data_IF_837279508018
#
_entry.id   IF_837279508018
#
_cell.length_a   1.000
_cell.length_b   1.000
_cell.length_c   1.000
_cell.angle_alpha   90.00
_cell.angle_beta   90.00
_cell.angle_gamma   90.00
#
_symmetry.space_group_name_H-M   'P 1'
#
loop_
_entity.id
_entity.type
_entity.pdbx_description
1 polymer ?
#
# COMPACT_ATOMS: atom_id res chain seq x y z
N UNK A 1 17.28 -11.40 -27.77
CA UNK A 1 16.21 -11.38 -26.60
C UNK A 1 15.46 -10.05 -26.79
N UNK A 2 14.18 -9.39 -26.31
CA UNK A 2 13.99 -8.78 -26.15
C UNK A 2 14.15 -8.20 -24.33
N UNK A 3 14.61 -7.40 -24.28
CA UNK A 3 15.55 -7.51 -22.89
C UNK A 3 13.80 -6.14 -22.01
N UNK A 4 13.82 -5.95 -20.90
CA UNK A 4 12.84 -4.78 -20.22
C UNK A 4 13.83 -3.67 -19.15
N UNK A 5 14.24 -2.75 -19.19
CA UNK A 5 14.79 -1.87 -18.58
C UNK A 5 13.90 -1.44 -17.89
N UNK A 6 14.39 -1.13 -16.44
CA UNK A 6 13.88 -0.18 -15.59
C UNK A 6 14.56 1.40 -15.33
N UNK A 7 14.11 2.11 -15.26
CA UNK A 7 15.01 3.47 -14.59
C UNK A 7 13.86 3.68 -13.77
N UNK A 8 14.91 3.82 -12.65
CA UNK A 8 14.05 4.31 -10.95
C UNK A 8 14.91 5.76 -10.48
N UNK A 9 14.00 6.72 -10.36
CA UNK A 9 14.12 7.77 -9.81
C UNK A 9 13.64 8.33 -8.57
N UNK A 10 13.85 8.42 -7.25
CA UNK A 10 13.31 8.89 -6.46
C UNK A 10 14.23 9.47 -5.70
N UNK A 11 13.45 10.47 -5.10
CA UNK A 11 13.79 11.64 -4.60
C UNK A 11 13.43 11.82 -3.40
N UNK A 12 13.97 11.21 -1.88
CA UNK A 12 13.53 11.27 -0.51
C UNK A 12 14.08 12.24 -0.01
N UNK A 13 15.46 12.73 -0.52
CA UNK A 13 16.24 13.64 0.84
C UNK A 13 16.77 14.66 -0.69
N UNK A 14 15.89 16.25 -0.24
CA UNK A 14 16.88 17.37 -0.78
C UNK A 14 18.42 17.65 -0.07
N UNK A 15 18.93 18.18 -1.46
CA UNK A 15 19.94 19.05 -0.64
C UNK A 15 20.11 20.63 0.56
N UNK A 16 18.97 20.67 -0.79
CA UNK A 16 18.22 21.96 0.01
C UNK A 16 17.26 21.73 0.77
N UNK A 17 17.66 21.49 2.58
CA UNK A 17 17.18 21.04 3.79
C UNK A 17 15.51 22.26 3.76
N UNK A 18 15.42 23.14 2.87
CA UNK A 18 14.25 24.01 3.26
C UNK A 18 12.83 23.65 2.11
N UNK A 19 13.53 22.34 1.47
CA UNK A 19 12.69 21.84 0.64
C UNK A 19 12.15 19.95 1.75
N UNK A 20 10.61 19.52 1.55
CA UNK A 20 10.42 18.77 2.73
C UNK A 20 11.11 17.65 2.06
N UNK A 21 10.85 16.44 2.89
CA UNK A 21 11.31 15.25 2.48
C UNK A 21 10.35 14.17 2.00
N UNK A 22 10.56 13.55 0.89
CA UNK A 22 9.46 12.64 -0.05
C UNK A 22 9.43 11.49 0.99
N UNK A 23 8.60 10.88 1.96
CA UNK A 23 8.98 10.27 3.01
C UNK A 23 8.69 8.73 2.08
N UNK A 24 9.54 7.47 1.98
CA UNK A 24 10.01 6.22 1.50
C UNK A 24 9.41 6.01 0.00
N UNK A 25 10.40 7.53 -0.75
CA UNK A 25 10.63 7.45 -2.38
C UNK A 25 11.78 6.08 -2.60
N UNK A 26 12.46 5.98 -1.80
CA UNK A 26 13.56 5.32 -1.81
C UNK A 26 13.15 3.73 -2.27
N UNK A 27 12.07 3.45 -0.80
CA UNK A 27 11.71 2.45 -0.62
C UNK A 27 10.45 1.80 -1.60
N UNK A 28 9.83 3.09 -2.02
CA UNK A 28 9.13 3.03 -3.62
C UNK A 28 9.95 2.11 -4.32
N UNK A 29 10.80 2.75 -4.99
CA UNK A 29 11.72 2.56 -6.32
C UNK A 29 12.12 1.04 -6.00
N UNK A 30 12.96 1.11 -4.88
CA UNK A 30 13.47 -0.53 -4.54
C UNK A 30 12.08 -1.42 -4.44
N UNK A 31 11.23 -1.50 -4.18
CA UNK A 31 9.84 -2.33 -4.36
C UNK A 31 9.42 -2.36 -5.42
N UNK A 32 9.39 -1.59 -5.99
CA UNK A 32 8.40 -1.26 -7.61
C UNK A 32 9.73 -2.19 -8.77
N UNK A 33 10.91 -2.00 -8.28
CA UNK A 33 12.19 -2.60 -9.37
C UNK A 33 11.77 -4.37 -9.07
N UNK A 34 11.82 -4.50 -7.51
CA UNK A 34 11.65 -6.07 -6.89
C UNK A 34 10.29 -6.53 -7.28
N UNK A 35 9.48 -5.46 -7.62
CA UNK A 35 8.05 -6.60 -8.29
C UNK A 35 8.23 -6.59 -9.56
N UNK A 36 8.86 -5.98 -10.21
CA UNK A 36 9.08 -6.00 -11.52
C UNK A 36 10.03 -7.53 -12.12
N UNK A 37 10.93 -7.81 -11.32
CA UNK A 37 11.60 -8.71 -11.65
C UNK A 37 11.30 -10.10 -11.82
N UNK A 38 9.93 -10.25 -10.60
CA UNK A 38 8.86 -11.08 -10.49
C UNK A 38 8.62 -12.20 -11.79
N UNK A 39 8.15 -11.19 -12.76
CA UNK A 39 7.98 -11.65 -14.29
C UNK A 39 9.36 -12.35 -15.36
N UNK A 40 10.29 -11.95 -14.63
CA UNK A 40 11.38 -12.16 -15.39
C UNK A 40 12.42 -11.21 -15.03
N UNK A 41 13.67 -11.76 -15.51
CA UNK A 41 15.36 -10.56 -15.70
C UNK A 41 14.63 -8.95 -16.11
N UNK A 42 14.85 -7.95 -15.58
CA UNK A 42 15.04 -6.88 -15.78
C UNK A 42 16.68 -6.42 -15.63
N UNK A 43 17.15 -5.34 -16.58
CA UNK A 43 17.79 -4.35 -16.46
C UNK A 43 17.39 -2.78 -14.93
N UNK A 44 18.39 -2.86 -14.31
CA UNK A 44 18.06 -1.72 -13.57
C UNK A 44 18.92 -0.86 -13.57
N UNK A 45 18.43 0.76 -13.26
CA UNK A 45 18.74 1.61 -13.42
C UNK A 45 18.53 2.54 -11.89
N UNK A 46 18.64 2.43 -11.01
CA UNK A 46 18.27 2.93 -9.78
C UNK A 46 19.47 4.28 -9.51
N UNK A 47 18.01 5.91 -9.60
CA UNK A 47 19.00 6.97 -8.69
C UNK A 47 18.21 7.70 -7.85
N UNK A 48 18.92 6.80 -6.64
CA UNK A 48 18.18 7.38 -5.27
C UNK A 48 18.84 8.49 -4.60
N UNK A 49 18.22 9.73 -4.13
CA UNK A 49 18.16 11.28 -3.11
C UNK A 49 19.54 11.46 -3.81
N UNK A 50 20.92 11.25 -3.60
CA UNK A 50 22.48 11.96 -3.87
C UNK A 50 22.43 11.14 -5.01
N UNK A 51 22.30 10.74 -5.39
CA UNK A 51 22.27 10.10 -7.09
C UNK A 51 21.52 10.46 -7.77
N UNK A 52 20.28 10.55 -7.60
CA UNK A 52 19.08 11.59 -8.31
C UNK A 52 19.38 13.17 -8.61
N UNK A 53 20.51 13.30 -8.89
CA UNK A 53 20.74 14.74 -9.72
C UNK A 53 20.07 15.32 -11.12
N UNK A 54 20.01 16.77 -11.07
CA UNK A 54 19.09 16.65 -12.67
C UNK A 54 20.53 16.59 -13.87
N UNK A 55 21.45 16.37 -13.28
CA UNK A 55 22.81 16.43 -14.45
C UNK A 55 22.72 14.76 -14.65
N UNK A 56 22.86 13.89 -13.33
CA UNK A 56 22.78 12.16 -13.39
C UNK A 56 21.82 11.52 -14.05
N UNK A 57 20.42 12.17 -13.84
CA UNK A 57 19.10 11.83 -14.17
C UNK A 57 19.46 11.75 -15.99
N UNK A 58 19.42 13.30 -16.22
CA UNK A 58 19.54 13.02 -17.83
C UNK A 58 20.97 12.76 -18.30
N UNK A 59 21.83 12.42 -17.91
CA UNK A 59 22.48 11.52 -18.40
C UNK A 59 22.60 10.39 -18.35
N UNK A 60 22.22 9.54 -17.42
CA UNK A 60 21.32 8.34 -17.75
C UNK A 60 20.02 7.96 -18.37
N UNK A 61 19.28 8.97 -18.56
CA UNK A 61 17.96 8.58 -19.62
C UNK A 61 19.12 8.64 -20.69
N UNK A 62 19.35 9.26 -21.36
CA UNK A 62 20.00 9.34 -22.49
C UNK A 62 20.73 8.27 -22.76
N UNK A 63 21.64 7.92 -22.01
CA UNK A 63 22.64 6.38 -22.30
C UNK A 63 21.87 5.40 -22.04
N UNK A 64 21.11 5.35 -21.80
CA UNK A 64 20.07 3.73 -21.37
C UNK A 64 19.17 3.57 -22.53
N UNK A 65 18.37 5.00 -22.73
CA UNK A 65 17.12 4.64 -23.69
C UNK A 65 17.67 4.76 -24.94
N UNK A 66 19.10 5.28 -25.89
CA UNK A 66 19.41 5.58 -26.58
C UNK A 66 20.16 3.56 -26.67
N UNK A 67 20.16 2.71 -25.83
CA UNK A 67 21.05 1.16 -26.02
C UNK A 67 19.47 0.39 -26.55
N UNK A 68 18.41 1.06 -26.16
CA UNK A 68 16.94 0.33 -26.30
C UNK A 68 16.65 0.22 -27.80
N UNK A 69 16.00 -1.31 -28.23
CA UNK A 69 15.81 -1.31 -29.68
C UNK A 69 13.80 -1.72 -29.68
N UNK A 70 13.46 -2.02 -30.44
CA UNK A 70 12.12 -2.20 -30.92
C UNK A 70 11.47 -2.77 -30.17
N UNK A 71 11.93 -4.25 -29.94
CA UNK A 71 11.06 -5.23 -29.19
C UNK A 71 11.72 -4.86 -27.18
N UNK A 72 12.20 -4.54 -27.08
CA UNK A 72 12.90 -3.50 -25.51
C UNK A 72 11.49 -3.00 -25.01
N UNK A 73 11.49 -3.16 -23.75
CA UNK A 73 10.14 -2.28 -22.86
C UNK A 73 10.95 -1.62 -21.97
N UNK A 74 10.38 -0.63 -21.75
CA UNK A 74 11.25 0.91 -20.73
C UNK A 74 9.77 1.13 -19.90
N UNK A 75 10.47 1.31 -18.77
CA UNK A 75 9.93 1.29 -17.02
C UNK A 75 10.87 2.78 -16.72
N UNK A 76 9.89 3.63 -16.63
CA UNK A 76 10.54 5.06 -15.94
C UNK A 76 9.47 5.27 -14.59
N UNK A 77 10.28 4.82 -13.43
CA UNK A 77 9.67 5.11 -11.87
C UNK A 77 10.01 6.89 -11.81
N UNK A 78 9.50 7.21 -11.25
CA UNK A 78 9.79 8.23 -10.35
C UNK A 78 8.48 8.50 -9.31
N UNK A 79 9.46 8.93 -7.79
CA UNK A 79 8.97 9.08 -6.76
C UNK A 79 9.87 10.47 -6.53
N UNK A 80 8.79 11.45 -5.74
CA UNK A 80 9.21 12.48 -5.71
C UNK A 80 8.05 13.92 -5.42
N UNK A 81 8.80 15.10 -5.68
CA UNK A 81 8.25 16.35 -5.55
C UNK A 81 7.63 16.62 -6.95
N UNK A 82 6.93 17.40 -7.46
CA UNK A 82 6.74 17.73 -8.65
C UNK A 82 5.79 19.17 -8.64
N UNK A 83 5.66 20.20 -9.73
CA UNK A 83 5.07 20.94 -10.12
C UNK A 83 4.82 21.87 -11.90
N UNK A 84 4.74 22.70 -11.88
CA UNK A 84 4.07 23.19 -13.23
C UNK A 84 4.78 24.08 -12.78
N UNK A 85 4.82 24.90 -13.82
CA UNK A 85 5.48 26.43 -14.40
C UNK A 85 5.00 27.04 -15.53
N UNK A 86 3.72 27.78 -15.82
CA UNK A 86 3.54 27.74 -17.38
C UNK A 86 2.57 27.15 -17.98
N UNK A 87 2.33 26.11 -17.51
CA UNK A 87 1.74 24.59 -17.87
C UNK A 87 2.53 23.59 -18.33
N UNK A 88 4.07 24.10 -18.22
CA UNK A 88 5.04 22.75 -18.11
C UNK A 88 5.17 22.01 -16.93
N UNK A 89 5.39 20.86 -17.00
CA UNK A 89 5.72 20.00 -15.36
C UNK A 89 6.98 19.65 -15.13
N UNK A 90 7.54 19.37 -13.89
CA UNK A 90 8.66 19.41 -13.41
C UNK A 90 8.88 18.52 -12.91
N UNK A 91 9.74 17.60 -12.62
CA UNK A 91 10.50 16.51 -11.72
C UNK A 91 11.51 17.17 -10.79
N UNK A 92 11.09 17.18 -9.74
CA UNK A 92 12.45 17.59 -8.90
C UNK A 92 13.62 16.51 -9.11
N UNK A 93 14.44 17.08 -8.65
CA UNK A 93 16.23 16.35 -8.34
C UNK A 93 16.60 16.91 -6.82
N UNK A 94 17.64 15.99 -6.10
CA UNK A 94 18.53 16.37 -5.28
C UNK A 94 18.66 17.05 -5.39
N UNK A 95 19.41 17.40 -6.46
CA UNK A 95 20.01 19.04 -6.29
C UNK A 95 19.06 20.48 -6.68
N UNK A 96 17.81 20.10 -6.25
CA UNK A 96 16.59 20.97 -6.53
C UNK A 96 17.25 21.55 -5.28
N UNK A 97 17.21 23.24 -5.45
CA UNK A 97 17.19 24.12 -4.36
C UNK A 97 15.80 25.32 -4.87
N UNK A 98 15.68 25.84 -3.74
CA UNK A 98 14.94 27.00 -3.69
C UNK A 98 14.74 28.34 -4.25
N UNK A 99 16.15 28.58 -3.96
CA UNK A 99 16.31 29.85 -5.14
C UNK A 99 16.65 29.90 -6.68
N UNK A 100 16.53 28.76 -7.10
CA UNK A 100 16.39 28.37 -8.58
C UNK A 100 15.59 27.03 -9.39
N UNK A 101 14.42 26.71 -8.19
CA UNK A 101 13.51 25.85 -8.14
C UNK A 101 13.45 25.16 -9.95
N UNK A 102 12.92 25.88 -10.61
CA UNK A 102 12.98 25.56 -12.17
C UNK A 102 14.05 25.37 -13.01
N UNK A 103 15.24 25.82 -13.11
CA UNK A 103 16.33 25.38 -13.52
C UNK A 103 17.33 24.19 -13.10
N UNK A 104 17.05 23.93 -11.69
CA UNK A 104 17.53 23.08 -10.63
C UNK A 104 16.55 21.55 -10.99
N UNK A 105 15.59 21.52 -11.65
CA UNK A 105 14.54 20.62 -12.19
C UNK A 105 14.79 20.65 -13.31
N UNK A 106 13.72 18.95 -13.72
CA UNK A 106 13.65 18.59 -15.02
C UNK A 106 12.62 18.99 -15.61
N UNK A 107 12.29 19.32 -16.81
CA UNK A 107 10.97 19.66 -17.26
C UNK A 107 11.10 18.26 -17.77
N UNK A 108 9.57 17.86 -17.66
CA UNK A 108 9.10 16.54 -17.69
C UNK A 108 8.83 16.06 -19.22
N UNK A 109 8.49 17.07 -19.88
CA UNK A 109 8.38 16.85 -21.75
C UNK A 109 9.59 16.62 -22.09
N UNK A 110 10.75 17.36 -21.40
CA UNK A 110 11.90 16.79 -22.69
C UNK A 110 12.40 15.85 -21.56
N UNK A 111 12.15 15.20 -20.94
CA UNK A 111 12.08 13.96 -20.23
C UNK A 111 11.81 12.77 -21.35
N UNK A 112 10.36 13.00 -21.46
CA UNK A 112 9.50 12.12 -22.02
C UNK A 112 10.31 11.92 -23.41
N UNK A 113 10.66 13.05 -24.17
CA UNK A 113 10.95 13.55 -25.41
C UNK A 113 12.29 12.78 -25.82
N UNK A 114 13.09 12.75 -24.58
CA UNK A 114 14.13 11.81 -25.20
C UNK A 114 13.81 10.20 -24.85
N UNK A 115 12.90 9.67 -24.13
CA UNK A 115 12.24 8.68 -24.09
C UNK A 115 11.66 8.15 -25.83
N UNK A 116 10.48 9.41 -26.06
CA UNK A 116 9.64 9.07 -27.31
C UNK A 116 10.78 9.18 -28.45
N UNK A 117 11.96 9.28 -28.77
CA UNK A 117 13.03 9.27 -29.62
C UNK A 117 13.63 8.01 -29.62
N UNK A 118 13.78 6.96 -28.36
CA UNK A 118 13.74 6.20 -28.53
C UNK A 118 13.39 4.93 -29.87
N UNK A 119 14.03 3.81 -30.21
CA UNK A 119 13.22 2.78 -30.85
C UNK A 119 12.59 2.06 -30.29
N UNK A 120 12.67 1.86 -28.47
CA UNK A 120 11.82 1.45 -27.75
C UNK A 120 10.64 1.60 -27.73
N UNK A 121 9.16 1.05 -28.41
CA UNK A 121 7.95 1.31 -28.60
C UNK A 121 7.48 1.10 -27.33
N UNK A 122 7.61 0.55 -27.01
CA UNK A 122 6.76 -0.40 -25.24
C UNK A 122 7.09 0.43 -24.20
N UNK A 123 6.70 1.74 -23.90
CA UNK A 123 7.04 2.46 -22.35
C UNK A 123 5.87 3.00 -21.50
N UNK A 124 6.57 2.83 -20.07
CA UNK A 124 5.73 2.52 -19.09
C UNK A 124 6.23 3.82 -18.13
N UNK A 125 5.55 4.78 -17.92
CA UNK A 125 5.84 5.81 -16.76
C UNK A 125 4.59 5.30 -15.88
N UNK A 126 5.54 5.54 -14.45
CA UNK A 126 5.00 5.46 -12.90
C UNK A 126 5.61 6.92 -12.74
N UNK A 127 4.76 7.60 -11.75
CA UNK A 127 4.92 9.22 -11.48
C UNK A 127 4.50 9.29 -10.48
N UNK A 128 4.77 8.54 -8.89
CA UNK A 128 4.36 8.89 -7.81
C UNK A 128 4.97 10.67 -7.29
N UNK A 129 4.41 11.34 -7.63
CA UNK A 129 4.33 12.68 -7.41
C UNK A 129 4.19 13.08 -6.55
N UNK A 130 4.01 13.68 -5.49
CA UNK A 130 3.64 14.78 -4.46
C UNK A 130 3.85 15.82 -5.05
N UNK A 131 2.82 16.89 -5.31
CA UNK A 131 2.84 18.30 -5.79
C UNK A 131 2.79 19.36 -4.34
N UNK A 132 2.06 18.82 -3.40
CA UNK A 132 2.53 20.08 -2.14
C UNK A 132 3.96 20.66 -1.75
N UNK A 133 4.75 19.31 -1.66
CA UNK A 133 6.17 19.81 -1.23
C UNK A 133 6.65 21.19 -1.80
N UNK A 134 6.68 21.64 -2.74
CA UNK A 134 6.96 22.85 -3.44
C UNK A 134 6.06 23.50 -3.60
N UNK A 135 4.70 23.46 -4.05
CA UNK A 135 3.46 24.07 -4.32
C UNK A 135 2.79 25.21 -2.87
N UNK A 136 3.23 24.26 -1.84
CA UNK A 136 2.92 25.05 -0.49
C UNK A 136 3.83 25.27 0.17
N UNK A 137 5.11 25.89 -0.19
CA UNK A 137 6.02 26.33 0.04
C UNK A 137 5.83 27.59 0.35
N UNK A 138 5.96 28.54 1.52
CA UNK A 138 5.58 30.01 1.49
C UNK A 138 5.93 30.88 0.89
N UNK A 139 7.25 30.53 0.56
CA UNK A 139 8.41 31.57 -0.84
C UNK A 139 7.69 31.50 -1.83
N UNK A 140 7.30 30.32 -2.40
CA UNK A 140 7.36 30.21 -3.65
C UNK A 140 5.58 29.88 -4.15
N UNK A 141 4.91 29.59 -3.07
CA UNK A 141 3.43 29.97 -3.17
C UNK A 141 3.07 31.07 -4.38
N UNK A 142 1.97 30.70 -5.50
CA UNK A 142 1.48 31.11 -6.29
C UNK A 142 2.24 31.14 -7.42
N UNK A 143 3.28 30.82 -7.28
CA UNK A 143 4.83 31.07 -8.71
C UNK A 143 4.85 29.63 -9.23
N UNK A 144 4.50 28.63 -8.35
CA UNK A 144 4.24 27.26 -9.22
C UNK A 144 3.16 26.85 -9.01
N UNK A 145 2.32 25.54 -9.55
CA UNK A 145 1.04 25.17 -9.75
C UNK A 145 1.26 23.35 -9.64
N UNK A 146 0.57 23.12 -9.38
CA UNK A 146 0.03 21.29 -9.49
C UNK A 146 0.58 20.93 -11.54
N UNK A 147 0.14 19.79 -11.31
CA UNK A 147 1.24 19.27 -12.49
C UNK A 147 -0.13 18.94 -13.62
N UNK A 148 0.23 19.71 -14.73
CA UNK A 148 -1.12 19.35 -15.66
C UNK A 148 -0.97 18.32 -16.28
N UNK A 149 -2.17 17.51 -16.49
CA UNK A 149 -2.67 16.39 -17.05
C UNK A 149 -2.60 16.63 -18.77
N UNK A 150 -2.54 17.09 -18.92
CA UNK A 150 -2.70 17.78 -20.35
C UNK A 150 -1.15 17.32 -21.29
N UNK A 151 -0.33 17.83 -20.94
CA UNK A 151 1.24 17.64 -21.81
C UNK A 151 1.52 15.97 -21.79
N UNK A 152 1.03 15.57 -20.09
CA UNK A 152 1.45 14.19 -20.09
C UNK A 152 0.35 13.15 -21.23
N UNK A 153 -0.95 13.98 -21.33
CA UNK A 153 -2.58 13.09 -21.99
C UNK A 153 -1.48 13.18 -23.82
N UNK A 154 -1.19 14.23 -24.29
CA UNK A 154 -0.63 14.41 -25.47
C UNK A 154 0.52 13.35 -25.50
N UNK A 155 1.51 13.24 -24.91
CA UNK A 155 2.44 12.86 -25.27
C UNK A 155 2.01 10.80 -25.12
N UNK A 156 1.10 10.25 -24.00
CA UNK A 156 1.01 9.26 -24.49
C UNK A 156 0.08 9.08 -24.99
N UNK A 157 -0.98 9.95 -25.74
CA UNK A 157 -2.13 9.41 -26.37
C UNK A 157 -1.47 9.56 -28.25
N UNK A 158 -0.21 10.10 -28.31
CA UNK A 158 0.32 10.06 -29.37
C UNK A 158 1.14 8.41 -29.97
N UNK A 159 1.23 7.74 -28.99
CA UNK A 159 1.44 6.32 -29.46
C UNK A 159 0.61 5.27 -29.08
N UNK A 160 0.64 4.26 -29.49
CA UNK A 160 -0.02 2.79 -29.66
C UNK A 160 0.50 2.48 -28.00
N UNK A 161 1.83 2.24 -27.46
CA UNK A 161 2.67 1.29 -26.77
C UNK A 161 2.95 2.59 -25.38
N UNK A 162 2.62 3.00 -25.42
CA UNK A 162 3.13 4.27 -24.30
C UNK A 162 1.74 4.63 -23.55
N UNK A 163 1.97 3.88 -22.09
CA UNK A 163 1.23 4.79 -20.80
C UNK A 163 1.84 5.34 -19.68
N UNK A 164 0.70 6.07 -19.06
CA UNK A 164 1.66 6.41 -17.80
C UNK A 164 0.33 6.18 -16.89
N UNK A 165 0.98 6.06 -15.50
CA UNK A 165 0.35 6.15 -14.45
C UNK A 165 0.82 7.04 -13.48
N UNK A 166 -0.43 7.61 -12.79
CA UNK A 166 -0.13 8.77 -11.63
C UNK A 166 -0.55 8.57 -10.37
N UNK A 167 0.03 9.24 -9.17
CA UNK A 167 -0.36 8.24 -8.08
C UNK A 167 -1.38 9.50 -7.70
N UNK A 168 -2.12 10.67 -8.27
CA UNK A 168 -3.31 11.15 -7.71
C UNK A 168 -3.41 12.49 -9.13
N UNK A 169 -4.79 13.03 -9.13
CA UNK A 169 -4.99 14.01 -9.66
C UNK A 169 -4.31 15.25 -10.15
N UNK A 170 -4.05 16.14 -10.45
CA UNK A 170 -4.35 17.96 -10.46
C UNK A 170 -4.70 18.16 -9.28
N UNK A 171 -4.14 18.81 -8.59
CA UNK A 171 -4.20 19.41 -6.82
C UNK A 171 -5.09 18.03 -6.21
N UNK A 172 -4.65 16.97 -5.88
CA UNK A 172 -4.56 16.14 -4.86
C UNK A 172 -3.12 16.12 -4.40
N UNK A 173 -3.23 15.18 -3.71
CA UNK A 173 -1.79 14.82 -3.23
C UNK A 173 -1.44 12.83 -2.70
N UNK A 174 -0.36 12.60 -3.09
CA UNK A 174 -0.17 11.40 -2.54
C UNK A 174 0.64 11.11 -1.35
N UNK A 175 0.18 10.40 -0.32
CA UNK A 175 0.21 9.99 0.69
C UNK A 175 0.90 8.74 0.60
N UNK A 176 2.04 9.07 1.86
CA UNK A 176 2.33 7.78 2.70
C UNK A 176 2.35 7.24 3.45
N UNK A 177 2.51 6.28 4.14
CA UNK A 177 2.44 6.13 5.41
C UNK A 177 3.56 5.15 6.08
N UNK A 178 3.40 5.12 7.15
CA UNK A 178 4.36 4.24 8.28
C UNK A 178 3.47 2.58 8.74
N UNK A 179 2.50 2.57 8.31
CA UNK A 179 1.92 1.52 8.33
C UNK A 179 1.98 0.74 7.10
N UNK A 180 2.45 1.27 5.90
CA UNK A 180 3.16 0.58 4.55
C UNK A 180 4.06 0.75 4.37
N UNK A 181 5.14 1.65 5.41
CA UNK A 181 6.09 1.95 4.91
C UNK A 181 6.71 2.24 3.11
N UNK A 182 6.05 3.04 2.62
CA UNK A 182 5.06 2.99 1.61
C UNK A 182 4.59 4.40 1.18
N UNK A 183 4.72 4.85 0.13
CA UNK A 183 3.63 5.91 -0.71
C UNK A 183 2.38 4.66 -0.93
N UNK A 184 1.10 4.66 -0.56
CA UNK A 184 0.42 4.50 -0.61
C UNK A 184 -0.36 3.81 -2.10
N UNK A 185 0.10 4.66 -3.19
CA UNK A 185 -0.17 4.35 -4.52
C UNK A 185 0.57 3.23 -4.80
N UNK A 186 2.29 4.05 -4.64
CA UNK A 186 3.25 2.67 -5.35
C UNK A 186 3.09 1.04 -4.12
N UNK A 187 2.74 1.47 -3.17
CA UNK A 187 2.39 0.47 -2.05
C UNK A 187 1.75 -0.95 -3.35
N UNK A 188 0.40 -0.26 -3.69
CA UNK A 188 -0.73 -0.91 -4.31
C UNK A 188 -0.36 -1.28 -6.09
N UNK A 189 0.34 -0.70 -6.04
CA UNK A 189 1.32 -0.94 -7.66
C UNK A 189 2.33 -2.27 -7.68
N UNK A 190 2.77 -2.04 -6.43
CA UNK A 190 3.42 -3.08 -5.82
C UNK A 190 2.61 -4.21 -5.59
N UNK A 191 1.97 -4.69 -4.92
CA UNK A 191 0.46 -5.63 -4.72
C UNK A 191 0.04 -6.08 -5.81
N UNK A 192 -0.42 -5.10 -6.83
CA UNK A 192 -0.38 -5.78 -8.00
C UNK A 192 0.26 -7.01 -8.73
N UNK A 193 1.83 -6.32 -9.11
CA UNK A 193 2.85 -6.43 -9.48
C UNK A 193 3.62 -8.05 -9.29
N UNK A 194 3.46 -7.99 -7.65
CA UNK A 194 3.56 -9.00 -7.35
C UNK A 194 2.28 -9.98 -7.41
N UNK A 195 1.44 -10.01 -8.35
CA UNK A 195 -0.07 -10.50 -8.13
C UNK A 195 -0.43 -11.17 -6.49
N UNK A 196 -0.10 -10.17 -5.90
CA UNK A 196 -0.77 -10.69 -4.45
C UNK A 196 -2.37 -10.15 -3.97
N UNK A 197 -2.66 -9.49 -5.34
CA UNK A 197 -4.30 -8.98 -5.10
C UNK A 197 -4.83 -9.81 -6.67
N UNK A 198 -5.93 -10.77 -6.81
CA UNK A 198 -6.48 -10.94 -7.96
C UNK A 198 -6.96 -10.40 -8.27
N UNK A 199 -7.64 -9.25 -7.84
CA UNK A 199 -8.04 -8.08 -8.53
C UNK A 199 -7.41 -7.38 -9.41
N UNK A 200 -5.90 -7.37 -9.60
CA UNK A 200 -5.35 -6.73 -10.55
C UNK A 200 -4.99 -7.91 -11.27
N UNK A 201 -5.53 -8.97 -11.88
CA UNK A 201 -5.05 -9.89 -12.90
C UNK A 201 -5.83 -10.21 -14.16
N UNK A 202 -5.56 -10.01 -14.77
CA UNK A 202 -6.59 -10.48 -16.16
C UNK A 202 -6.12 -12.00 -16.30
N UNK A 203 -7.05 -12.44 -16.84
CA UNK A 203 -6.93 -14.11 -17.09
C UNK A 203 -6.25 -14.98 -16.04
N UNK A 204 -5.91 -14.41 -14.77
CA UNK A 204 -5.66 -14.57 -13.25
C UNK A 204 -4.16 -15.21 -13.59
N UNK A 205 -3.42 -14.25 -14.81
CA UNK A 205 -1.70 -13.85 -14.63
C UNK A 205 -1.61 -12.93 -15.28
N UNK A 206 -2.09 -12.06 -16.04
CA UNK A 206 -1.59 -10.66 -16.64
C UNK A 206 -1.93 -9.32 -15.42
N UNK A 207 -1.22 -8.74 -15.47
CA UNK A 207 -0.91 -7.58 -15.48
C UNK A 207 -1.22 -6.48 -16.21
N UNK A 208 -2.30 -5.66 -17.27
CA UNK A 208 -2.24 -4.85 -17.89
C UNK A 208 -2.57 -3.96 -17.43
N UNK A 209 -2.54 -2.66 -18.59
CA UNK A 209 -2.57 -1.17 -18.21
C UNK A 209 -4.17 -1.05 -17.64
N UNK A 210 -4.97 -1.54 -18.49
CA UNK A 210 -6.43 -1.40 -18.01
C UNK A 210 -6.68 -2.81 -16.98
N UNK A 211 -6.15 -3.81 -16.28
CA UNK A 211 -6.71 -3.92 -15.00
C UNK A 211 -5.68 -3.65 -13.96
N UNK A 212 -4.43 -3.03 -14.31
CA UNK A 212 -3.72 -1.93 -13.20
C UNK A 212 -5.13 -0.66 -12.93
N UNK A 213 -5.23 -0.20 -13.63
CA UNK A 213 -5.87 1.13 -13.88
C UNK A 213 -7.24 0.69 -12.70
N UNK A 214 -8.29 -0.15 -13.61
CA UNK A 214 -8.82 -0.16 -12.90
C UNK A 214 -8.65 -1.29 -11.49
N UNK A 215 -8.10 -1.21 -11.04
CA UNK A 215 -7.83 -2.14 -10.05
C UNK A 215 -7.50 -0.88 -8.19
N UNK A 216 -6.54 -0.06 -9.22
CA UNK A 216 -5.89 1.08 -8.44
C UNK A 216 -7.35 1.75 -7.61
N UNK A 217 -7.62 2.49 -8.95
CA UNK A 217 -9.23 3.02 -8.93
C UNK A 217 -10.49 2.70 -7.82
N UNK A 218 -10.13 1.23 -7.35
CA UNK A 218 -10.49 0.45 -6.53
C UNK A 218 -10.37 0.47 -4.79
N UNK A 219 -8.80 0.01 -5.00
CA UNK A 219 -8.12 -0.27 -3.83
C UNK A 219 -7.81 0.98 -3.34
N UNK A 220 -7.02 2.46 -4.02
CA UNK A 220 -7.03 3.27 -3.32
C UNK A 220 -7.83 3.97 -2.10
N UNK A 221 -8.88 4.11 -3.10
CA UNK A 221 -9.92 4.84 -2.03
C UNK A 221 -9.97 3.64 -0.34
N UNK A 222 -9.70 2.40 -0.55
CA UNK A 222 -10.27 1.60 0.55
C UNK A 222 -9.08 1.67 0.88
N UNK A 223 -7.87 1.53 0.53
CA UNK A 223 -6.49 1.49 1.40
C UNK A 223 -6.10 2.97 2.22
N UNK A 224 -6.64 4.37 1.70
CA UNK A 224 -7.10 5.47 2.49
C UNK A 224 -8.01 5.46 3.44
N UNK A 225 -9.08 4.66 3.45
CA UNK A 225 -10.00 4.33 4.65
C UNK A 225 -9.16 4.11 5.46
N UNK A 226 -8.30 3.01 5.38
CA UNK A 226 -7.62 1.83 6.43
C UNK A 226 -6.65 2.26 6.99
N UNK A 227 -5.79 3.24 6.67
CA UNK A 227 -4.61 3.62 6.78
C UNK A 227 -4.68 5.07 7.99
N UNK A 228 -5.57 5.72 7.18
CA UNK A 228 -6.05 6.95 7.75
C UNK A 228 -7.34 7.51 8.59
N UNK A 229 -6.98 7.74 10.05
CA UNK A 229 -8.00 8.16 10.43
C UNK A 229 -8.92 9.51 9.95
N UNK A 230 -8.52 10.51 9.27
CA UNK A 230 -8.99 11.65 9.00
C UNK A 230 -9.45 10.78 7.17
N UNK A 231 -10.46 11.38 6.75
CA UNK A 231 -10.76 11.33 5.29
C UNK A 231 -9.53 11.63 4.70
N UNK A 232 -8.92 11.31 3.78
CA UNK A 232 -8.32 11.91 2.69
C UNK A 232 -8.77 11.45 1.25
N UNK A 233 -7.86 12.19 0.33
CA UNK A 233 -8.77 11.64 -0.86
C UNK A 233 -7.47 11.44 -1.63
N UNK A 234 -7.07 10.81 -2.44
CA UNK A 234 -5.86 10.38 -3.81
C UNK A 234 -7.11 9.65 -5.13
N UNK A 235 -6.70 9.95 -6.16
CA UNK A 235 -7.10 9.38 -7.44
C UNK A 235 -6.34 9.60 -7.89
N UNK A 236 -5.91 8.10 -8.43
CA UNK A 236 -4.86 7.37 -9.46
C UNK A 236 -5.83 8.04 -10.92
N UNK A 237 -5.10 8.33 -11.80
CA UNK A 237 -5.02 8.38 -12.90
C UNK A 237 -4.20 8.04 -13.87
N UNK A 238 -4.85 7.49 -15.51
CA UNK A 238 -3.66 6.96 -16.57
C UNK A 238 -4.03 7.45 -17.84
N UNK A 239 -2.71 7.63 -18.38
CA UNK A 239 -2.92 7.84 -19.95
C UNK A 239 -2.39 6.59 -20.83
N UNK A 240 -3.04 6.68 -21.75
CA UNK A 240 -2.41 5.83 -23.61
C UNK A 240 -2.89 5.19 -24.20
N UNK A 241 -2.61 4.56 -24.74
CA UNK A 241 -3.49 3.81 -26.00
C UNK A 241 -4.28 2.79 -25.22
N UNK A 242 -5.43 2.85 -25.99
CA UNK A 242 -6.46 1.57 -25.64
C UNK A 242 -6.37 0.70 -26.35
N UNK A 243 -5.39 0.52 -27.91
CA UNK A 243 -5.56 -0.20 -28.99
C UNK A 243 -4.14 -1.25 -28.46
N UNK A 244 -4.98 -2.39 -27.83
CA UNK A 244 -4.10 -3.58 -27.76
C UNK A 244 -3.84 -3.66 -26.22
N UNK A 245 -3.98 -3.99 -24.95
CA UNK A 245 -3.73 -4.66 -23.91
C UNK A 245 -2.20 -4.23 -23.42
N UNK A 246 -1.94 -3.28 -22.78
CA UNK A 246 -0.49 -2.80 -22.76
C UNK A 246 0.00 -3.85 -21.63
N UNK A 247 0.26 -5.19 -22.00
CA UNK A 247 0.74 -6.21 -20.55
C UNK A 247 2.12 -5.74 -19.92
N UNK A 248 2.28 -5.11 -18.76
CA UNK A 248 2.84 -4.70 -17.47
C UNK A 248 3.55 -5.77 -17.11
N UNK A 249 2.87 -6.89 -16.51
CA UNK A 249 3.39 -8.13 -15.98
C UNK A 249 3.23 -9.38 -16.92
N UNK A 250 3.53 -10.72 -16.89
CA UNK A 250 3.13 -11.75 -16.73
C UNK A 250 3.63 -12.41 -15.65
N UNK A 251 2.52 -13.17 -14.79
CA UNK A 251 2.76 -13.81 -13.49
C UNK A 251 2.64 -15.52 -13.35
N UNK A 252 2.64 -16.16 -14.29
CA UNK A 252 2.36 -17.08 -14.54
C UNK A 252 3.32 -18.02 -14.03
N UNK A 253 4.42 -17.91 -14.14
CA UNK A 253 5.35 -18.25 -13.21
C UNK A 253 4.88 -18.16 -11.80
N UNK A 254 5.25 -17.16 -11.23
CA UNK A 254 4.95 -16.78 -9.95
C UNK A 254 3.44 -17.61 -9.71
N UNK A 255 2.16 -17.35 -10.27
CA UNK A 255 1.08 -18.48 -10.31
C UNK A 255 1.44 -19.26 -9.44
N UNK A 256 1.78 -20.16 -10.68
CA UNK A 256 2.15 -21.53 -10.96
C UNK A 256 2.78 -21.93 -9.41
N UNK A 257 4.32 -21.46 -9.29
CA UNK A 257 5.08 -21.45 -7.86
C UNK A 257 3.96 -21.05 -6.80
N UNK A 258 3.37 -20.17 -6.27
CA UNK A 258 2.50 -20.34 -5.36
C UNK A 258 1.46 -21.39 -5.18
N UNK A 259 0.53 -21.82 -6.29
CA UNK A 259 -0.30 -22.84 -6.49
C UNK A 259 0.31 -24.28 -6.23
N UNK A 260 1.99 -24.80 -6.47
CA UNK A 260 2.37 -25.47 -6.23
C UNK A 260 2.72 -25.71 -4.92
N UNK A 261 2.84 -24.18 -4.06
CA UNK A 261 2.94 -24.79 -2.22
C UNK A 261 1.97 -25.34 -1.59
N UNK A 262 0.98 -25.42 -2.32
CA UNK A 262 -0.05 -26.04 -1.66
C UNK A 262 -0.07 -27.28 -1.71
N UNK A 263 0.52 -27.87 -0.86
CA UNK A 263 -0.21 -29.69 0.17
C UNK A 263 -0.34 -29.32 1.18
N UNK A 264 -1.55 -29.45 2.15
CA UNK A 264 -1.71 -29.57 3.86
C UNK A 264 -2.83 -28.46 4.44
N UNK A 265 -3.09 -27.55 4.22
CA UNK A 265 -4.11 -26.92 4.47
C UNK A 265 -5.51 -27.39 4.07
N UNK A 266 -6.61 -28.67 4.29
CA UNK A 266 -7.73 -29.01 3.91
C UNK A 266 -8.31 -27.32 3.90
N UNK A 267 -8.37 -26.79 3.40
CA UNK A 267 -9.59 -25.43 3.21
C UNK A 267 -10.10 -25.22 4.63
N UNK A 268 -9.96 -23.90 5.16
CA UNK A 268 -10.36 -23.70 6.45
C UNK A 268 -11.83 -23.37 6.18
N UNK A 269 -12.80 -24.35 5.92
CA UNK A 269 -14.16 -24.63 6.07
C UNK A 269 -15.11 -23.45 6.81
N UNK A 270 -14.51 -22.63 7.60
CA UNK A 270 -15.15 -22.11 9.07
C UNK A 270 -14.19 -21.07 9.73
N UNK A 271 -14.31 -20.24 9.85
CA UNK A 271 -13.69 -19.47 10.84
C UNK A 271 -14.42 -18.44 11.79
N UNK A 272 -14.16 -18.97 13.36
CA UNK A 272 -15.35 -18.33 13.76
C UNK A 272 -14.50 -17.33 14.98
N UNK A 273 -15.31 -15.92 14.87
CA UNK A 273 -13.94 -14.95 15.97
C UNK A 273 -15.38 -15.10 17.29
N UNK A 274 -13.72 -15.66 18.65
CA UNK A 274 -14.75 -16.04 20.03
C UNK A 274 -14.02 -14.46 20.02
N UNK A 275 -15.25 -13.96 21.32
CA UNK A 275 -14.95 -12.57 22.18
C UNK A 275 -14.75 -13.67 23.37
N UNK A 276 -14.07 -13.16 24.19
CA UNK A 276 -13.74 -13.50 25.78
C UNK A 276 -13.89 -12.87 26.68
N UNK A 277 -15.30 -12.66 27.89
CA UNK A 277 -14.97 -11.59 28.60
C UNK A 277 -15.39 -11.94 30.23
N UNK A 278 -14.05 -11.41 30.88
CA UNK A 278 -14.43 -12.07 32.17
C UNK A 278 -15.23 -11.30 32.97
N UNK A 279 -16.36 -11.55 33.72
CA UNK A 279 -17.52 -11.21 34.58
C UNK A 279 -17.55 -11.29 35.95
N UNK A 280 -17.55 -10.63 36.83
CA UNK A 280 -17.96 -11.06 37.97
C UNK A 280 -18.91 -12.32 38.70
N UNK A 281 -18.77 -12.97 39.38
CA UNK A 281 -19.52 -14.05 39.71
C UNK A 281 -21.13 -13.29 40.13
N UNK A 282 -20.43 -12.32 40.85
CA UNK A 282 -21.88 -11.05 41.68
C UNK A 282 -22.74 -10.47 40.59
N UNK A 283 -22.25 -10.65 39.59
CA UNK A 283 -23.19 -9.72 38.51
C UNK A 283 -23.49 -10.93 36.93
N UNK A 284 -23.51 -12.23 37.48
CA UNK A 284 -24.63 -13.18 36.62
C UNK A 284 -25.94 -12.47 37.23
N UNK A 285 -26.61 -13.01 36.03
CA UNK A 285 -28.15 -12.54 35.99
C UNK A 285 -28.96 -13.52 36.81
N UNK A 286 -28.48 -14.39 37.28
CA UNK A 286 -29.13 -15.38 38.22
C UNK A 286 -28.62 -15.19 39.57
N UNK A 287 -27.36 -14.57 39.85
CA UNK A 287 -26.74 -14.13 41.34
C UNK A 287 -27.51 -13.48 42.26
N UNK A 288 -27.91 -13.78 43.72
CA UNK A 288 -29.16 -13.15 44.24
C UNK A 288 -28.33 -13.27 46.04
N UNK A 289 -27.91 -12.16 46.57
CA UNK A 289 -27.55 -12.60 47.60
C UNK A 289 -28.83 -12.57 48.59
N UNK A 290 -30.07 -12.17 48.53
CA UNK A 290 -31.45 -12.27 48.80
C UNK A 290 -31.48 -14.26 49.33
N UNK A 291 -30.87 -14.92 47.90
CA UNK A 291 -31.67 -16.38 47.77
C UNK A 291 -30.14 -16.91 48.88
N UNK A 292 -29.13 -16.44 49.19
CA UNK A 292 -28.43 -16.59 50.58
C UNK A 292 -26.67 -16.81 49.33
N UNK A 293 -26.90 -16.51 48.19
CA UNK A 293 -25.86 -16.69 47.11
C UNK A 293 -24.75 -16.07 48.01
N UNK A 294 -23.33 -16.47 47.80
CA UNK A 294 -22.12 -16.22 48.21
C UNK A 294 -20.97 -16.53 46.80
N UNK A 295 -20.19 -14.89 46.46
CA UNK A 295 -19.08 -15.11 45.46
C UNK A 295 -18.17 -16.63 46.37
N UNK A 296 -17.97 -18.21 45.50
CA UNK A 296 -17.04 -18.86 45.81
C UNK A 296 -15.68 -18.05 46.41
N UNK A 297 -14.49 -18.82 47.36
CA UNK A 297 -13.54 -18.65 47.42
C UNK A 297 -12.25 -19.49 47.03
N UNK A 298 -12.84 -20.55 46.30
CA UNK A 298 -11.89 -21.69 45.51
C UNK A 298 -13.00 -22.24 44.26
N UNK A 299 -12.30 -22.31 43.53
CA UNK A 299 -12.54 -23.44 42.23
C UNK A 299 -12.75 -25.03 41.98
N UNK A 300 -14.17 -25.80 42.61
CA UNK A 300 -14.08 -26.91 42.73
C UNK A 300 -15.17 -27.41 42.00
N UNK A 301 -15.94 -28.48 41.62
CA UNK A 301 -16.79 -28.80 40.82
C UNK A 301 -17.86 -28.25 41.42
N UNK A 302 -18.28 -27.89 42.32
CA UNK A 302 -19.18 -27.24 43.35
C UNK A 302 -19.43 -25.93 42.86
N UNK A 303 -18.44 -25.07 42.66
CA UNK A 303 -18.11 -23.74 42.64
C UNK A 303 -18.54 -23.81 40.92
N UNK A 304 -18.34 -24.77 40.48
CA UNK A 304 -18.55 -25.11 39.11
C UNK A 304 -20.09 -24.92 38.93
N UNK A 305 -20.69 -25.84 39.18
CA UNK A 305 -21.95 -26.08 38.77
C UNK A 305 -22.96 -25.02 39.50
N UNK A 306 -22.25 -24.10 40.44
CA UNK A 306 -23.37 -23.38 41.07
C UNK A 306 -23.33 -21.69 40.17
N UNK A 307 -22.31 -21.67 39.61
CA UNK A 307 -21.97 -21.00 38.32
C UNK A 307 -22.60 -21.12 37.12
N UNK A 308 -22.65 -22.43 36.39
CA UNK A 308 -23.37 -22.81 35.33
C UNK A 308 -25.15 -22.61 35.62
N UNK A 309 -25.65 -22.80 36.97
CA UNK A 309 -26.75 -22.56 37.31
C UNK A 309 -27.14 -21.25 37.45
N UNK A 310 -26.10 -20.10 37.82
CA UNK A 310 -26.60 -19.29 38.17
C UNK A 310 -26.63 -18.14 36.90
N UNK A 311 -25.88 -18.82 35.67
CA UNK A 311 -25.55 -17.85 34.46
C UNK A 311 -26.32 -18.61 33.61
N UNK A 312 -27.58 -19.13 33.89
CA UNK A 312 -28.06 -20.00 32.69
C UNK A 312 -29.20 -19.31 32.01
N UNK A 313 -28.92 -17.93 32.13
CA UNK A 313 -29.94 -16.39 32.07
C UNK A 313 -29.26 -15.36 31.23
N UNK A 314 -27.44 -15.88 31.05
CA UNK A 314 -26.53 -15.11 30.66
C UNK A 314 -26.49 -15.79 29.29
N UNK A 315 -27.22 -16.49 28.75
CA UNK A 315 -27.18 -17.05 27.02
C UNK A 315 -26.03 -17.30 26.50
N UNK A 316 -24.99 -17.71 27.20
CA UNK A 316 -23.59 -17.87 26.66
C UNK A 316 -23.06 -19.63 27.38
N UNK A 317 -21.84 -19.80 26.98
CA UNK A 317 -21.45 -21.39 27.15
C UNK A 317 -20.61 -20.52 28.48
N UNK A 318 -20.89 -21.30 29.30
CA UNK A 318 -19.84 -20.43 30.50
C UNK A 318 -18.59 -21.77 30.80
N UNK A 319 -17.44 -21.65 31.22
CA UNK A 319 -15.92 -22.10 31.68
C UNK A 319 -16.04 -21.70 33.12
N UNK A 320 -15.92 -22.03 34.21
CA UNK A 320 -15.42 -21.69 35.31
C UNK A 320 -13.73 -21.42 35.11
N UNK A 321 -13.27 -20.30 35.21
CA UNK A 321 -11.85 -20.30 34.90
C UNK A 321 -10.91 -19.92 36.25
N UNK A 322 -10.25 -21.06 36.62
CA UNK A 322 -9.66 -20.67 38.18
C UNK A 322 -8.12 -20.15 37.65
N UNK A 323 -8.25 -18.81 37.18
CA UNK A 323 -6.86 -18.30 37.09
C UNK A 323 -6.61 -16.89 38.00
N UNK A 324 -6.30 -17.98 39.26
CA UNK A 324 -4.82 -16.90 39.82
C UNK A 324 -5.40 -16.18 41.04
N UNK A 325 -5.68 -16.81 42.64
CA UNK A 325 -5.15 -16.20 43.81
C UNK A 325 -3.63 -15.95 43.21
N UNK A 326 -2.96 -14.44 42.97
CA UNK A 326 -1.05 -14.54 43.53
C UNK A 326 -1.44 -13.36 44.20
N UNK A 327 -0.62 -13.59 45.21
CA UNK A 327 -0.09 -12.25 45.72
C UNK A 327 0.60 -12.08 44.70
N UNK A 328 0.89 -10.50 44.37
CA UNK A 328 1.67 -9.79 43.48
C UNK A 328 2.55 -10.85 42.43
N UNK A 329 2.53 -10.27 41.27
CA UNK A 329 3.55 -9.56 40.23
C UNK A 329 2.85 -9.47 38.94
N UNK A 330 2.43 -8.58 38.15
CA UNK A 330 2.12 -8.69 36.31
C UNK A 330 0.38 -7.91 36.68
N UNK A 331 0.28 -6.93 36.30
CA UNK A 331 -0.70 -5.93 35.32
C UNK A 331 -1.99 -5.84 36.06
N UNK A 332 -2.79 -6.18 36.99
CA UNK A 332 -4.22 -5.25 36.91
C UNK A 332 -4.52 -5.36 38.78
N UNK A 333 -4.45 -4.26 39.11
CA UNK A 333 -4.23 -4.21 40.68
C UNK A 333 -5.62 -4.22 41.43
N UNK A 334 -6.57 -3.85 41.14
CA UNK A 334 -8.33 -3.74 42.00
C UNK A 334 -8.93 -5.15 41.55
N UNK A 335 -8.55 -6.30 41.66
CA UNK A 335 -9.46 -7.25 41.31
C UNK A 335 -9.58 -8.84 42.62
N UNK A 336 -10.05 -8.44 44.05
CA UNK A 336 -9.92 -9.43 44.85
C UNK A 336 -11.21 -9.95 44.52
N UNK A 337 -10.74 -11.24 43.97
CA UNK A 337 -12.45 -12.60 44.30
C UNK A 337 -12.36 -13.35 42.92
N UNK A 338 -13.60 -14.04 42.79
CA UNK A 338 -13.70 -15.05 41.70
C UNK A 338 -14.60 -14.65 40.78
N UNK A 339 -13.99 -15.21 39.34
CA UNK A 339 -14.52 -14.28 38.15
C UNK A 339 -15.03 -15.92 37.31
N UNK A 340 -15.43 -15.27 36.37
CA UNK A 340 -15.77 -16.25 35.42
C UNK A 340 -16.24 -15.88 34.00
N UNK A 341 -15.89 -16.78 32.80
CA UNK A 341 -15.45 -16.39 31.55
C UNK A 341 -16.64 -16.68 30.87
N UNK A 342 -17.38 -15.90 30.28
CA UNK A 342 -18.54 -16.00 29.65
C UNK A 342 -17.80 -16.02 27.67
N UNK A 343 -18.44 -16.78 27.35
CA UNK A 343 -18.28 -17.52 25.86
C UNK A 343 -19.53 -17.23 24.94
N UNK A 344 -19.12 -15.96 24.32
CA UNK A 344 -20.18 -15.15 23.34
C UNK A 344 -20.21 -15.71 21.82
N UNK A 345 -20.40 -16.94 21.23
CA UNK A 345 -20.28 -17.34 19.96
C UNK A 345 -21.36 -16.56 18.96
N UNK A 346 -20.62 -15.58 18.14
CA UNK A 346 -21.46 -14.98 16.46
C UNK A 346 -21.24 -16.06 16.17
N UNK A 347 -22.31 -16.64 15.88
CA UNK A 347 -22.75 -17.68 14.67
C UNK A 347 -23.04 -17.03 13.55
N UNK A 348 -22.39 -16.39 13.30
CA UNK A 348 -22.47 -15.86 11.55
C UNK A 348 -22.20 -16.46 10.29
N UNK A 349 -22.52 -17.69 9.51
CA UNK A 349 -22.05 -17.88 8.32
C UNK A 349 -21.84 -16.79 7.14
N UNK A 350 -20.77 -16.44 7.61
CA UNK A 350 -19.80 -15.80 6.38
C UNK A 350 -19.12 -16.62 5.70
N UNK A 351 -19.37 -16.32 4.28
CA UNK A 351 -18.58 -17.49 3.39
C UNK A 351 -17.42 -16.65 3.10
N UNK A 352 -16.21 -17.24 3.48
CA UNK A 352 -15.35 -16.73 3.35
C UNK A 352 -14.64 -17.14 2.25
N UNK A 353 -14.55 -15.93 1.42
CA UNK A 353 -13.84 -15.28 0.56
C UNK A 353 -12.49 -15.13 1.33
N UNK A 354 -10.85 -15.64 0.57
CA UNK A 354 -10.41 -15.81 1.99
C UNK A 354 -9.06 -14.17 1.49
N UNK A 355 -9.85 -13.72 2.60
CA UNK A 355 -9.13 -12.19 2.77
C UNK A 355 -8.00 -13.02 4.11
N UNK A 356 -6.67 -13.31 3.52
CA UNK A 356 -5.73 -13.48 4.83
C UNK A 356 -5.60 -11.83 5.53
N UNK A 357 -6.17 -11.13 6.49
CA UNK A 357 -5.76 -10.61 7.66
C UNK A 357 -4.85 -10.80 8.62
N UNK A 358 -3.72 -10.48 8.22
CA UNK A 358 -2.73 -10.65 9.70
C UNK A 358 -3.14 -9.48 10.61
N UNK A 359 -3.70 -10.06 11.83
CA UNK A 359 -3.49 -9.15 12.82
C UNK A 359 -2.58 -9.01 13.75
N UNK A 360 -1.28 -8.45 13.46
CA UNK A 360 -0.34 -8.02 14.62
C UNK A 360 -1.36 -7.88 16.22
N UNK A 361 -0.67 -8.51 17.24
CA UNK A 361 -1.12 -7.74 18.37
C UNK A 361 -0.46 -6.81 18.49
N UNK A 362 -0.99 -5.95 19.78
CA UNK A 362 -0.47 -4.94 20.08
C UNK A 362 0.59 -5.37 21.00
#
# INVERSE_FOLDING_TARGET
MAKRLAILIAVEKYSDTRINSVQYAEADANGFAAALELAGPIDKVALLSGAATKTTINSKVRQYVKALTTDDELFLFYAGHGFSNNGHNYITCHDTDLDDVKDRSINLQELLDVCGKSACKRIALFLDSCESGITDLPEIRGIYSTMSETELKEFFQAAEYRVCFASCKTSEYSHSTPILKHGVWTYQVIQALEGNDPLALEKGRYVTANSLQNYLSKEIPRTLRKVFTKPVVQTPWFHGSHTGDFVISDLDDVVKQRNAVKPGYDQVKQVFLQMKESVSISSLSGFSKKRGHRVPDSVNGATERFVENTSQQDGGFLSPSAQTLRRGLGDDPVRTGLWVELWVGLSGLIPLQAQERKWWAL
#
